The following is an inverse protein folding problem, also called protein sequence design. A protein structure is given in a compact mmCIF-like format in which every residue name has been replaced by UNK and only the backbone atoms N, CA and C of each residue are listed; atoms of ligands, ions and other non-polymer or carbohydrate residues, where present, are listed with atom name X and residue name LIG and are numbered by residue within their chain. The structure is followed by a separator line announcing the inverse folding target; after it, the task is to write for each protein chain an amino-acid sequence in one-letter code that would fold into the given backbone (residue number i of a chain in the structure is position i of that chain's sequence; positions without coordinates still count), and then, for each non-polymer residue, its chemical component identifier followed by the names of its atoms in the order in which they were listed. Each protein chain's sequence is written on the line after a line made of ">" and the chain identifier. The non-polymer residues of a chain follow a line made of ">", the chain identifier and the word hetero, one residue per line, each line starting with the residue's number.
data_IF_760709224551
#
_entry.id   IF_760709224551
#
_cell.length_a   1.000
_cell.length_b   1.000
_cell.length_c   1.000
_cell.angle_alpha   90.00
_cell.angle_beta   90.00
_cell.angle_gamma   90.00
#
_symmetry.space_group_name_H-M   'P 1'
#
loop_
_entity.id
_entity.type
_entity.pdbx_description
1 polymer ?
#
# COMPACT_ATOMS: atom_id res chain seq x y z
N UNK A 1 25.93 -4.59 6.48
CA UNK A 1 24.72 -4.42 6.71
C UNK A 1 24.34 -3.52 5.18
N UNK A 2 24.47 -3.86 3.96
CA UNK A 2 24.08 -3.14 2.78
C UNK A 2 22.43 -2.57 2.65
N UNK A 3 22.33 -1.60 2.71
CA UNK A 3 21.18 -0.58 2.41
C UNK A 3 19.92 -1.20 0.66
N UNK A 4 21.27 -1.86 0.04
CA UNK A 4 20.42 -2.36 -0.67
C UNK A 4 19.24 -3.67 -0.42
N UNK A 5 19.49 -4.42 0.71
CA UNK A 5 18.46 -5.49 1.24
C UNK A 5 17.51 -4.83 1.87
N UNK A 6 17.17 -3.80 2.54
CA UNK A 6 16.45 -2.78 2.16
C UNK A 6 15.39 -2.62 1.38
N UNK A 7 16.39 -1.91 0.62
CA UNK A 7 15.52 -1.72 -0.66
C UNK A 7 14.89 -2.70 -1.57
N UNK A 8 15.72 -3.92 -1.48
CA UNK A 8 14.88 -5.51 -1.60
C UNK A 8 13.78 -5.34 -1.01
N UNK A 9 13.88 -5.51 0.41
CA UNK A 9 12.61 -5.76 0.89
C UNK A 9 11.27 -5.29 1.39
N UNK A 10 11.74 -3.71 0.32
CA UNK A 10 10.42 -2.79 -0.02
C UNK A 10 10.14 -2.98 -1.58
N UNK A 11 11.03 -3.22 -1.97
CA UNK A 11 10.85 -3.56 -4.29
C UNK A 11 10.05 -4.22 -4.42
N UNK A 12 10.44 -5.80 -3.65
CA UNK A 12 9.88 -6.60 -4.21
C UNK A 12 8.39 -6.84 -3.76
N UNK A 13 7.94 -6.34 -3.12
CA UNK A 13 6.50 -6.05 -2.57
C UNK A 13 5.65 -4.96 -3.84
N UNK A 14 6.64 -3.88 -3.46
CA UNK A 14 5.72 -2.79 -4.85
C UNK A 14 5.68 -3.51 -6.40
N UNK A 15 6.68 -4.48 -6.70
CA UNK A 15 6.81 -5.19 -8.13
C UNK A 15 6.01 -6.37 -8.11
N UNK A 16 5.33 -7.09 -7.26
CA UNK A 16 4.35 -7.97 -7.30
C UNK A 16 3.14 -7.06 -7.19
N UNK A 17 2.90 -6.15 -6.00
CA UNK A 17 2.00 -5.88 -6.39
C UNK A 17 1.40 -4.33 -7.65
N UNK A 18 2.46 -4.20 -8.57
CA UNK A 18 2.25 -3.15 -9.85
C UNK A 18 1.57 -4.54 -10.98
N UNK A 19 2.78 -5.92 -10.89
CA UNK A 19 2.15 -6.80 -11.97
C UNK A 19 0.73 -7.20 -11.45
N UNK A 20 0.67 -7.60 -10.40
CA UNK A 20 -0.87 -7.65 -9.85
C UNK A 20 -2.16 -6.79 -10.31
N UNK A 21 -1.94 -5.97 -10.06
CA UNK A 21 -2.85 -4.61 -10.39
C UNK A 21 -3.23 -4.27 -11.55
N UNK A 22 -1.71 -4.82 -12.62
CA UNK A 22 -1.69 -4.21 -13.80
C UNK A 22 -2.15 -5.45 -14.87
N UNK A 23 -2.40 -6.26 -14.47
CA UNK A 23 -3.09 -7.99 -14.88
C UNK A 23 -4.95 -7.64 -13.95
N UNK A 24 -5.02 -6.78 -13.19
CA UNK A 24 -6.60 -6.67 -12.65
C UNK A 24 -7.29 -5.58 -13.29
N UNK A 25 -6.45 -4.50 -13.01
CA UNK A 25 -6.73 -3.33 -13.96
C UNK A 25 -7.10 -3.53 -15.57
N UNK A 26 -7.73 -2.51 -15.92
CA UNK A 26 -8.20 -2.79 -17.71
C UNK A 26 -6.75 -2.21 -18.23
N UNK A 27 -6.49 -2.39 -19.53
CA UNK A 27 -5.66 -1.78 -20.33
C UNK A 27 -5.78 -0.33 -20.59
N UNK A 28 -5.92 -0.01 -19.63
CA UNK A 28 -5.88 1.89 -19.75
C UNK A 28 -4.48 2.52 -20.50
N UNK A 29 -4.29 3.26 -21.63
CA UNK A 29 -3.62 4.05 -21.51
C UNK A 29 -3.30 5.37 -21.19
N UNK A 30 -2.21 6.03 -20.41
CA UNK A 30 -2.66 7.26 -19.87
C UNK A 30 -2.05 7.47 -18.78
N UNK A 31 -1.39 8.93 -18.12
CA UNK A 31 -1.02 9.67 -16.71
C UNK A 31 -1.65 9.27 -15.45
N UNK A 32 -3.08 9.08 -15.66
CA UNK A 32 -3.82 8.63 -14.30
C UNK A 32 -3.82 7.40 -14.07
N UNK A 33 -4.06 6.41 -15.40
CA UNK A 33 -4.02 4.62 -15.11
C UNK A 33 -2.30 4.34 -14.56
N UNK A 34 -1.37 5.38 -14.80
CA UNK A 34 -0.08 5.06 -14.78
C UNK A 34 -0.06 5.30 -12.93
N UNK A 35 -0.59 6.14 -12.86
CA UNK A 35 -0.39 6.41 -11.12
C UNK A 35 -1.37 5.87 -10.70
N UNK A 36 -2.20 5.33 -10.81
CA UNK A 36 -3.35 4.63 -10.46
C UNK A 36 -2.56 3.52 -10.21
N UNK A 37 -1.88 2.60 -10.62
CA UNK A 37 -1.68 1.66 -10.99
C UNK A 37 -0.28 1.53 -9.59
N UNK A 38 0.91 2.30 -9.78
CA UNK A 38 1.52 2.64 -8.81
C UNK A 38 1.13 2.61 -7.72
N UNK A 39 0.22 3.85 -7.31
CA UNK A 39 -0.63 3.98 -5.75
C UNK A 39 -0.91 2.78 -5.10
N UNK A 40 -1.61 1.94 -6.13
CA UNK A 40 -2.23 0.81 -5.68
C UNK A 40 -0.81 -0.25 -5.07
N UNK A 41 -0.05 -0.50 -5.80
CA UNK A 41 0.79 -1.47 -6.20
C UNK A 41 1.65 -1.48 -4.94
N UNK A 42 1.87 -0.61 -3.78
CA UNK A 42 2.79 -0.52 -2.61
C UNK A 42 1.75 -1.93 -1.80
N UNK A 43 0.62 -0.94 -1.73
CA UNK A 43 -0.40 -1.72 -0.86
C UNK A 43 -0.80 -3.16 -0.95
N UNK A 44 -0.97 -3.44 -2.01
CA UNK A 44 -1.57 -4.77 -2.42
C UNK A 44 -0.54 -5.26 -2.25
N UNK A 45 0.63 -5.02 -3.03
CA UNK A 45 2.04 -6.30 -2.71
C UNK A 45 2.16 -6.42 -1.71
N UNK A 46 2.17 -5.49 -0.45
CA UNK A 46 3.07 -5.58 0.86
C UNK A 46 1.42 -6.25 1.56
N UNK A 47 0.16 -6.22 1.46
CA UNK A 47 -1.06 -7.15 1.72
C UNK A 47 -0.73 -8.73 1.93
N UNK A 48 -0.26 -8.99 0.24
CA UNK A 48 -0.39 -10.05 -0.39
C UNK A 48 0.71 -11.15 0.04
N UNK A 49 1.90 -10.16 0.27
CA UNK A 49 3.13 -10.81 0.43
C UNK A 49 3.53 -10.93 2.43
N UNK A 50 2.41 -10.07 3.05
CA UNK A 50 2.09 -10.78 4.13
C UNK A 50 1.58 -11.24 4.61
N UNK A 51 0.35 -11.72 3.95
CA UNK A 51 0.10 -13.12 4.07
C UNK A 51 0.41 -14.33 4.11
N UNK A 52 1.38 -14.24 2.38
CA UNK A 52 1.90 -15.12 2.35
C UNK A 52 3.46 -15.52 3.49
N UNK A 53 4.33 -14.15 3.88
CA UNK A 53 4.97 -14.36 5.10
C UNK A 53 4.18 -15.18 6.15
N UNK A 54 2.82 -15.00 7.18
CA UNK A 54 2.18 -15.78 7.85
C UNK A 54 2.17 -17.06 7.34
N UNK A 55 1.44 -17.44 6.28
CA UNK A 55 1.54 -18.66 6.06
C UNK A 55 2.68 -19.55 5.86
N UNK A 56 3.65 -18.63 5.70
CA UNK A 56 5.20 -19.45 5.34
C UNK A 56 5.95 -19.87 6.88
N UNK A 57 5.36 -18.62 7.64
CA UNK A 57 5.82 -18.87 9.40
C UNK A 57 4.98 -20.34 10.24
N UNK A 58 3.80 -20.36 9.32
CA UNK A 58 2.88 -21.30 10.16
C UNK A 58 3.68 -23.24 9.96
N UNK A 59 3.83 -22.83 7.89
CA UNK A 59 4.32 -24.21 7.55
C UNK A 59 5.71 -24.34 7.80
N UNK A 60 6.58 -23.46 7.55
CA UNK A 60 7.98 -23.78 7.61
C UNK A 60 8.79 -23.00 8.66
N UNK A 61 7.86 -22.68 10.19
CA UNK A 61 8.27 -22.15 11.18
C UNK A 61 9.53 -21.09 10.96
N UNK A 62 9.67 -20.40 10.29
CA UNK A 62 10.44 -19.21 9.91
C UNK A 62 11.80 -19.33 8.42
N UNK A 63 11.23 -20.54 8.30
CA UNK A 63 12.48 -20.89 7.15
C UNK A 63 13.37 -19.90 5.97
N UNK A 64 14.41 -20.06 6.12
CA UNK A 64 14.79 -19.13 5.24
C UNK A 64 14.97 -18.70 3.43
N UNK A 65 14.04 -19.59 2.85
CA UNK A 65 13.42 -19.70 1.48
C UNK A 65 12.78 -18.82 0.94
N UNK A 66 11.90 -18.40 2.30
CA UNK A 66 10.88 -16.53 1.81
C UNK A 66 10.74 -16.44 0.39
N UNK A 67 12.21 -15.66 0.42
CA UNK A 67 12.43 -14.26 -0.35
C UNK A 67 13.19 -15.42 -1.88
N UNK A 68 12.82 -16.05 -2.35
CA UNK A 68 13.03 -16.64 -3.53
C UNK A 68 11.77 -17.17 -3.97
N UNK A 69 10.66 -17.66 -2.68
CA UNK A 69 9.46 -18.15 -3.06
C UNK A 69 8.82 -16.65 -3.43
N UNK A 70 9.17 -15.25 -3.24
CA UNK A 70 8.62 -14.17 -3.40
C UNK A 70 8.98 -13.54 -4.83
N UNK A 71 10.54 -13.94 -4.69
CA UNK A 71 10.99 -13.36 -6.37
C UNK A 71 10.42 -13.91 -7.31
N UNK A 72 9.98 -15.34 -6.90
CA UNK A 72 9.59 -16.75 -8.13
C UNK A 72 8.45 -15.92 -8.61
N UNK A 73 7.32 -15.76 -7.65
CA UNK A 73 6.09 -15.35 -7.43
C UNK A 73 6.02 -13.97 -7.94
N UNK A 74 6.62 -13.01 -8.05
CA UNK A 74 6.74 -11.56 -8.61
C UNK A 74 7.46 -12.06 -9.89
N UNK A 75 8.53 -12.98 -10.59
CA UNK A 75 8.36 -13.15 -12.03
C UNK A 75 8.10 -13.47 -12.94
N UNK A 76 7.40 -14.54 -11.82
CA UNK A 76 5.88 -14.93 -12.57
C UNK A 76 4.49 -14.52 -12.92
N UNK A 77 4.37 -13.76 -12.48
CA UNK A 77 3.46 -12.33 -12.67
C UNK A 77 4.09 -11.61 -13.33
N UNK A 78 5.29 -11.14 -13.45
CA UNK A 78 5.55 -10.03 -14.03
C UNK A 78 5.75 -10.77 -15.63
N UNK A 79 6.43 -12.31 -15.94
CA UNK A 79 5.93 -13.25 -17.28
C UNK A 79 4.76 -13.00 -17.84
N UNK A 80 3.91 -13.06 -17.01
CA UNK A 80 2.15 -13.10 -17.43
C UNK A 80 1.67 -12.00 -17.76
N UNK A 81 2.39 -10.95 -16.70
CA UNK A 81 1.97 -9.37 -17.57
C UNK A 81 2.36 -9.42 -18.76
N UNK A 82 3.80 -9.38 -19.28
CA UNK A 82 4.32 -8.97 -20.20
C UNK A 82 3.72 -10.10 -21.48
N UNK A 83 3.50 -11.23 -20.97
CA UNK A 83 2.61 -12.10 -22.36
C UNK A 83 1.23 -11.34 -22.39
N UNK A 84 0.49 -10.61 -21.36
CA UNK A 84 -0.54 -10.21 -21.50
C UNK A 84 -0.40 -8.71 -22.41
N UNK A 85 0.22 -7.90 -22.22
CA UNK A 85 0.78 -7.23 -23.13
C UNK A 85 0.81 -7.50 -24.57
N UNK A 86 1.19 -8.53 -25.22
CA UNK A 86 1.11 -8.87 -26.40
C UNK A 86 -0.29 -9.06 -26.93
N UNK A 87 -1.22 -9.45 -26.18
CA UNK A 87 -2.79 -9.89 -26.60
C UNK A 87 -3.55 -8.04 -27.05
N UNK A 88 -3.14 -7.60 -27.88
CA UNK A 88 -3.17 -6.18 -28.40
C UNK A 88 -4.88 -5.68 -27.85
N UNK A 89 -4.57 -4.57 -27.02
CA UNK A 89 -5.90 -4.14 -26.41
C UNK A 89 -6.78 -3.61 -27.38
N UNK A 90 -7.78 -4.07 -27.59
CA UNK A 90 -9.03 -3.29 -28.13
C UNK A 90 -9.15 -1.61 -27.70
N UNK A 91 -8.72 -0.68 -28.74
CA UNK A 91 -8.61 0.29 -28.21
C UNK A 91 -10.01 0.92 -27.61
N UNK A 92 -9.74 0.84 -26.28
CA UNK A 92 -11.16 1.52 -25.83
C UNK A 92 -10.73 2.98 -26.16
N UNK A 93 -11.84 3.61 -27.04
CA UNK A 93 -11.09 4.86 -28.09
C UNK A 93 -11.02 6.04 -26.45
N UNK A 94 -10.15 6.52 -26.52
CA UNK A 94 -9.84 7.73 -25.78
C UNK A 94 -10.89 8.60 -26.25
N UNK A 95 -11.85 8.78 -24.83
CA UNK A 95 -12.49 9.96 -24.44
C UNK A 95 -11.33 10.94 -24.11
N UNK A 96 -11.14 12.06 -25.18
CA UNK A 96 -10.12 12.67 -25.31
C UNK A 96 -10.35 13.71 -24.05
N UNK A 97 -9.87 13.72 -22.59
CA UNK A 97 -10.49 14.52 -21.71
C UNK A 97 -10.53 16.14 -22.60
N UNK A 98 -11.51 16.86 -22.94
CA UNK A 98 -11.59 18.22 -23.27
C UNK A 98 -10.57 18.65 -22.46
N UNK A 99 -9.30 19.39 -22.97
CA UNK A 99 -8.18 20.21 -22.35
C UNK A 99 -9.30 21.33 -22.05
N UNK A 100 -9.43 21.29 -20.29
CA UNK A 100 -9.94 21.82 -20.01
C UNK A 100 -10.12 23.61 -20.50
N UNK A 101 -11.33 24.46 -20.77
CA UNK A 101 -11.10 25.74 -20.47
C UNK A 101 -10.49 26.67 -19.77
N UNK A 102 -10.39 26.01 -18.71
CA UNK A 102 -9.74 26.19 -17.07
C UNK A 102 -8.62 25.93 -16.69
N UNK A 103 -7.77 25.70 -17.90
CA UNK A 103 -6.03 25.58 -17.95
C UNK A 103 -5.78 25.93 -16.79
N UNK A 104 -5.27 27.08 -16.64
CA UNK A 104 -4.90 27.94 -15.77
C UNK A 104 -4.96 27.81 -14.20
N UNK A 105 -6.66 27.19 -13.69
CA UNK A 105 -6.88 26.60 -12.53
C UNK A 105 -6.14 25.44 -12.61
N UNK A 106 -6.10 24.84 -13.25
CA UNK A 106 -5.30 22.89 -13.12
C UNK A 106 -3.88 23.20 -12.71
N UNK A 107 -3.55 24.06 -13.18
CA UNK A 107 -1.62 24.16 -13.33
C UNK A 107 -1.77 24.58 -11.79
N UNK A 108 -2.83 26.05 -11.41
CA UNK A 108 -2.56 26.52 -10.00
C UNK A 108 -3.21 25.47 -8.85
N UNK A 109 -4.09 24.29 -9.56
CA UNK A 109 -4.05 23.60 -8.73
C UNK A 109 -3.05 22.33 -8.45
N UNK A 110 -2.62 21.76 -9.25
CA UNK A 110 -1.57 21.28 -9.54
C UNK A 110 -0.49 21.61 -8.58
N UNK A 111 -0.05 22.83 -8.89
CA UNK A 111 0.80 23.77 -7.88
C UNK A 111 0.94 23.34 -6.55
N UNK A 112 -0.06 23.75 -6.23
CA UNK A 112 -1.07 23.72 -5.16
C UNK A 112 -1.16 22.12 -4.25
N UNK A 113 -1.15 21.41 -4.68
CA UNK A 113 -1.16 19.69 -4.35
C UNK A 113 0.78 19.50 -4.55
N UNK A 114 1.03 19.93 -5.46
CA UNK A 114 3.19 19.26 -5.09
C UNK A 114 3.53 20.43 -4.01
N UNK A 115 2.95 21.56 -3.84
CA UNK A 115 3.01 21.89 -2.69
C UNK A 115 3.01 21.69 -1.31
N UNK A 116 1.77 21.73 -0.66
CA UNK A 116 1.34 21.12 0.21
C UNK A 116 2.23 18.94 0.33
N UNK A 117 1.89 18.79 -1.05
CA UNK A 117 2.48 17.33 -0.88
C UNK A 117 4.42 17.04 -0.64
N UNK A 118 5.04 18.46 -0.90
CA UNK A 118 6.72 18.85 -0.69
C UNK A 118 6.86 18.89 1.34
N UNK A 119 5.28 19.79 1.19
CA UNK A 119 5.07 20.53 3.01
C UNK A 119 5.42 18.91 4.01
N UNK A 120 4.11 18.02 3.21
CA UNK A 120 3.64 17.03 4.19
C UNK A 120 4.81 15.90 4.10
N UNK A 121 5.62 15.89 3.32
CA UNK A 121 7.24 14.57 3.31
C UNK A 121 8.25 15.52 3.83
N UNK A 122 8.22 16.81 3.75
CA UNK A 122 9.07 17.58 4.99
C UNK A 122 8.34 17.20 6.72
N UNK A 123 7.34 17.66 6.71
CA UNK A 123 6.71 17.42 7.97
C UNK A 123 6.91 15.90 8.72
N UNK A 124 6.65 14.74 7.89
CA UNK A 124 6.84 13.52 7.81
C UNK A 124 8.45 12.97 8.39
N UNK A 125 9.41 13.29 7.11
CA UNK A 125 10.62 13.25 7.53
C UNK A 125 10.72 14.09 8.71
N UNK A 126 10.65 15.43 9.25
CA UNK A 126 10.88 15.75 10.57
C UNK A 126 10.80 14.81 11.75
N UNK A 127 9.25 14.96 11.92
CA UNK A 127 8.39 14.07 12.52
C UNK A 127 9.12 12.30 12.97
N UNK A 128 9.34 11.86 12.32
CA UNK A 128 10.15 10.58 11.78
C UNK A 128 11.76 10.26 12.25
N UNK A 129 12.52 11.79 12.47
CA UNK A 129 13.66 12.18 13.08
C UNK A 129 13.20 11.84 14.25
N UNK A 130 12.37 12.99 14.94
CA UNK A 130 12.25 12.68 16.07
C UNK A 130 11.76 11.73 16.82
N UNK A 131 10.59 11.50 16.50
CA UNK A 131 9.85 9.94 16.55
C UNK A 131 10.27 8.61 15.96
N UNK A 132 11.31 7.85 15.55
CA UNK A 132 11.79 6.90 14.99
C UNK A 132 10.89 5.43 14.78
N UNK A 133 10.19 5.52 16.32
CA UNK A 133 9.50 4.22 16.41
C UNK A 133 8.02 4.38 16.49
N UNK A 134 7.57 5.33 16.04
CA UNK A 134 6.25 5.95 15.98
C UNK A 134 5.74 6.42 17.68
N UNK A 135 4.53 6.61 17.89
CA UNK A 135 3.72 6.54 18.84
C UNK A 135 3.57 5.52 19.47
N UNK A 136 1.95 5.70 20.46
CA UNK A 136 1.56 4.85 21.42
C UNK A 136 1.37 3.29 20.65
N UNK A 137 0.53 3.28 19.89
CA UNK A 137 -0.24 2.25 18.98
C UNK A 137 1.16 1.90 18.45
N UNK A 138 1.98 2.37 17.84
CA UNK A 138 3.26 1.59 17.28
C UNK A 138 4.09 1.36 18.08
N UNK A 139 4.60 1.87 19.18
CA UNK A 139 5.54 0.88 20.22
C UNK A 139 4.37 -0.41 20.70
N UNK A 140 3.30 -0.16 21.00
CA UNK A 140 2.67 -0.91 21.66
C UNK A 140 1.88 -2.08 21.20
N UNK A 141 1.67 -1.77 19.70
CA UNK A 141 0.68 -3.27 19.05
C UNK A 141 2.22 -3.27 17.83
N UNK A 142 1.89 -2.49 17.21
CA UNK A 142 2.27 -2.82 15.81
C UNK A 142 4.24 -2.81 15.71
N UNK A 143 4.75 -2.18 16.28
CA UNK A 143 6.35 -2.95 16.36
C UNK A 143 6.38 -3.48 16.64
N UNK A 144 5.59 -3.54 18.74
CA UNK A 144 6.26 -4.47 19.60
C UNK A 144 5.64 -6.26 18.52
N UNK A 145 4.99 -6.54 18.08
CA UNK A 145 4.33 -7.28 17.13
C UNK A 145 5.72 -7.76 16.07
N UNK A 146 6.37 -6.43 15.48
CA UNK A 146 6.94 -6.93 14.63
C UNK A 146 8.38 -7.07 14.99
N UNK A 147 8.92 -6.62 16.09
CA UNK A 147 10.31 -7.24 17.16
C UNK A 147 9.87 -9.02 17.35
N UNK A 148 8.95 -9.18 18.23
CA UNK A 148 8.83 -10.15 18.78
C UNK A 148 8.58 -11.41 18.01
N UNK A 149 8.00 -11.13 16.39
CA UNK A 149 7.87 -11.81 15.39
C UNK A 149 9.43 -11.89 14.70
N UNK A 150 10.11 -10.85 15.34
CA UNK A 150 11.36 -11.14 14.46
C UNK A 150 12.43 -11.68 15.36
N UNK A 151 12.33 -11.12 16.33
CA UNK A 151 13.28 -12.16 18.34
C UNK A 151 12.77 -13.41 18.13
N UNK A 152 11.34 -13.74 18.35
CA UNK A 152 11.25 -15.63 18.49
C UNK A 152 10.49 -15.76 17.18
N UNK A 153 11.47 -15.36 16.10
CA UNK A 153 11.35 -16.20 14.71
C UNK A 153 11.05 -17.59 15.01
N UNK A 154 11.62 -18.50 15.62
CA UNK A 154 11.44 -19.59 15.38
C UNK A 154 10.27 -20.33 16.66
N UNK A 155 10.01 -19.88 17.37
CA UNK A 155 9.07 -19.49 18.70
C UNK A 155 7.46 -18.72 18.28
N UNK A 156 7.04 -17.98 16.72
CA UNK A 156 6.53 -17.26 16.66
C UNK A 156 4.96 -16.53 16.89
N UNK A 157 4.75 -17.86 17.67
CA UNK A 157 3.09 -17.82 18.84
C UNK A 157 3.47 -16.96 20.16
N UNK A 158 4.75 -16.63 20.45
CA UNK A 158 4.69 -15.67 21.81
C UNK A 158 4.72 -14.59 21.08
N UNK A 159 4.32 -14.03 19.97
CA UNK A 159 4.04 -12.75 19.62
C UNK A 159 2.14 -12.59 19.66
N UNK A 160 2.04 -13.47 19.57
CA UNK A 160 0.04 -13.66 20.11
C UNK A 160 -0.01 -14.09 21.52
N UNK A 161 1.20 -13.92 22.69
CA UNK A 161 0.50 -14.67 23.91
C UNK A 161 -0.76 -13.86 24.63
N UNK A 162 -1.46 -14.45 24.86
CA UNK A 162 -3.42 -13.79 25.65
C UNK A 162 -2.44 -13.08 27.16
N UNK A 163 -1.52 -13.33 27.47
CA UNK A 163 -0.95 -12.28 28.41
C UNK A 163 -0.80 -11.07 28.59
N UNK A 164 -0.29 -10.68 27.08
CA UNK A 164 0.09 -9.33 26.56
C UNK A 164 -1.06 -8.89 25.77
N UNK A 165 -2.57 -9.23 26.34
CA UNK A 165 -3.70 -8.46 25.67
C UNK A 165 -3.86 -7.12 25.68
N UNK A 166 -3.21 -6.50 26.49
CA UNK A 166 -3.32 -5.03 26.23
C UNK A 166 -2.41 -4.74 24.90
N UNK A 167 -1.71 -5.24 24.74
CA UNK A 167 -0.71 -4.66 23.06
C UNK A 167 -2.39 -5.39 21.51
N UNK A 168 -3.22 -5.69 22.14
CA UNK A 168 -4.13 -5.95 20.77
C UNK A 168 -3.43 -7.44 20.18
N UNK A 169 -2.84 -8.44 21.10
CA UNK A 169 -2.11 -9.56 20.06
C UNK A 169 -3.38 -10.17 19.48
N UNK A 170 -4.29 -10.20 19.24
CA UNK A 170 -5.27 -10.49 18.42
C UNK A 170 -5.74 -9.95 16.62
N UNK A 171 -5.10 -8.75 16.51
CA UNK A 171 -5.19 -7.90 15.11
C UNK A 171 -4.32 -8.61 14.20
N UNK A 172 -4.50 -8.30 13.13
CA UNK A 172 -4.07 -9.27 11.59
C UNK A 172 -2.56 -8.36 11.38
N UNK A 173 -1.98 -9.47 10.58
CA UNK A 173 -0.74 -9.26 10.49
C UNK A 173 -0.04 -7.53 9.23
N UNK A 174 -0.88 -7.16 8.63
CA UNK A 174 -0.14 -6.55 7.61
C UNK A 174 0.78 -5.46 7.87
N UNK A 175 0.73 -4.99 8.87
CA UNK A 175 2.12 -3.86 9.42
C UNK A 175 2.65 -5.10 10.39
N UNK A 176 2.74 -5.49 11.30
CA UNK A 176 3.73 -6.29 11.81
C UNK A 176 4.12 -7.40 11.03
N UNK A 177 3.70 -8.13 10.49
CA UNK A 177 4.15 -9.33 9.47
C UNK A 177 4.87 -8.56 8.35
N UNK A 178 4.50 -7.66 7.40
CA UNK A 178 5.20 -6.82 6.57
C UNK A 178 6.30 -6.72 7.24
N UNK A 179 6.75 -5.48 8.66
CA UNK A 179 7.95 -5.22 9.06
C UNK A 179 9.20 -6.59 9.44
N UNK A 180 8.20 -7.20 10.16
CA UNK A 180 8.84 -8.85 10.51
C UNK A 180 10.04 -9.29 9.46
N UNK A 181 9.10 -9.71 8.10
CA UNK A 181 9.42 -10.01 6.96
C UNK A 181 10.57 -9.29 6.34
N UNK A 182 10.53 -8.30 6.45
CA UNK A 182 11.86 -7.16 5.96
C UNK A 182 12.73 -7.74 6.56
N UNK A 183 12.86 -7.24 8.28
CA UNK A 183 13.94 -7.26 9.30
C UNK A 183 14.46 -9.00 8.86
N UNK A 184 13.39 -10.40 9.13
CA UNK A 184 14.10 -11.26 9.38
C UNK A 184 14.94 -11.88 7.82
N UNK A 185 14.23 -11.66 6.69
CA UNK A 185 14.46 -12.11 5.53
C UNK A 185 15.68 -11.39 4.71
N UNK A 186 15.57 -9.77 4.62
CA UNK A 186 16.01 -9.09 3.94
C UNK A 186 16.91 -8.14 4.47
N UNK A 187 16.47 -7.42 5.28
CA UNK A 187 17.00 -6.76 6.48
C UNK A 187 18.70 -7.18 7.62
N UNK A 188 18.19 -8.67 7.71
CA UNK A 188 18.75 -9.28 8.99
C UNK A 188 18.62 -8.54 10.35
N UNK A 189 18.27 -7.47 10.35
CA UNK A 189 17.77 -6.17 11.78
C UNK A 189 16.70 -5.95 11.74
N UNK A 190 16.59 -5.23 13.23
CA UNK A 190 15.21 -4.86 12.98
C UNK A 190 15.77 -2.96 13.48
N UNK A 191 15.75 -2.67 11.94
CA UNK A 191 16.33 -1.01 11.69
C UNK A 191 14.99 -0.23 11.79
N UNK A 192 15.37 1.34 12.43
CA UNK A 192 14.29 1.84 12.73
C UNK A 192 13.17 2.59 11.11
N UNK A 193 14.41 2.29 10.06
CA UNK A 193 14.23 2.77 8.82
C UNK A 193 12.81 1.67 8.65
N UNK A 194 12.70 0.28 8.61
CA UNK A 194 11.72 -0.50 8.45
C UNK A 194 10.39 0.11 8.58
N UNK A 195 9.86 0.31 9.87
CA UNK A 195 8.92 1.39 10.13
C UNK A 195 8.19 3.02 9.64
N UNK A 196 9.44 3.53 9.48
CA UNK A 196 9.53 4.77 8.84
C UNK A 196 9.12 4.60 7.10
N UNK A 197 10.03 3.94 6.87
CA UNK A 197 9.55 3.61 5.17
C UNK A 197 7.94 2.84 5.04
N UNK A 198 7.75 2.31 6.27
CA UNK A 198 6.47 1.52 5.98
C UNK A 198 5.62 2.63 5.91
N UNK A 199 4.91 3.26 7.27
CA UNK A 199 4.38 4.49 7.59
C UNK A 199 4.90 5.54 6.22
N UNK A 200 5.31 5.97 5.91
CA UNK A 200 5.85 7.01 5.05
C UNK A 200 4.96 6.48 3.62
N UNK A 201 5.33 4.97 2.56
CA UNK A 201 4.68 4.52 1.72
C UNK A 201 3.33 4.48 2.03
N UNK A 202 2.27 4.06 2.86
CA UNK A 202 0.79 4.47 2.67
C UNK A 202 0.53 5.52 3.19
N UNK A 203 1.27 6.45 3.71
CA UNK A 203 0.74 7.89 3.96
C UNK A 203 0.83 8.13 2.84
N UNK A 204 1.71 8.35 1.86
CA UNK A 204 1.72 9.06 1.19
C UNK A 204 0.95 8.62 -0.14
N UNK A 205 0.91 7.06 -0.16
CA UNK A 205 0.04 6.54 -1.41
C UNK A 205 -1.36 6.80 -1.13
N UNK A 206 -2.12 7.51 0.43
CA UNK A 206 -3.76 7.78 -0.32
C UNK A 206 -3.82 9.04 -0.90
N UNK A 207 -3.46 9.91 -0.46
CA UNK A 207 -3.35 11.02 -1.72
C UNK A 207 -3.36 11.21 -2.89
N UNK A 208 -2.14 10.23 -3.37
CA UNK A 208 -1.44 9.33 -4.45
C UNK A 208 -3.20 8.77 -5.30
N UNK A 209 -3.55 8.29 -4.10
CA UNK A 209 -4.68 6.95 -4.56
C UNK A 209 -6.16 8.10 -5.10
N UNK A 210 -6.27 9.18 -4.50
CA UNK A 210 -7.14 10.13 -4.36
C UNK A 210 -6.95 10.27 -5.22
N UNK A 211 -6.12 11.12 -5.82
CA UNK A 211 -5.89 11.72 -7.06
C UNK A 211 -6.08 11.24 -8.09
N UNK A 212 -5.52 9.79 -8.22
CA UNK A 212 -5.32 9.01 -9.14
C UNK A 212 -7.09 8.17 -9.34
N UNK A 213 -7.38 8.24 -8.61
CA UNK A 213 -8.99 7.62 -8.72
C UNK A 213 -10.22 9.01 -9.45
N UNK A 214 -9.71 10.27 -8.43
CA UNK A 214 -10.60 11.11 -9.14
C UNK A 214 -10.29 11.96 -10.73
N UNK A 215 -8.65 11.63 -10.67
CA UNK A 215 -8.35 12.35 -12.07
C UNK A 215 -8.66 10.86 -13.60
N UNK A 216 -8.71 9.59 -13.15
CA UNK A 216 -9.57 8.42 -14.06
C UNK A 216 -11.02 8.75 -13.89
N UNK A 217 -11.83 9.25 -12.97
CA UNK A 217 -13.21 9.67 -13.16
C UNK A 217 -13.78 10.80 -13.17
N UNK A 218 -12.89 11.96 -13.17
CA UNK A 218 -13.50 13.15 -13.23
C UNK A 218 -12.34 14.11 -13.50
N UNK A 219 -11.34 13.85 -13.79
CA UNK A 219 -10.68 14.90 -14.34
C UNK A 219 -9.89 15.26 -13.35
N UNK A 220 -8.55 16.14 -13.95
CA UNK A 220 -7.03 16.75 -13.17
C UNK A 220 -7.45 17.94 -12.41
N UNK A 221 -8.31 18.64 -12.60
CA UNK A 221 -8.42 19.79 -11.52
C UNK A 221 -8.79 19.22 -9.90
N UNK A 222 -10.15 18.54 -10.27
CA UNK A 222 -11.07 17.97 -8.89
C UNK A 222 -9.70 17.15 -8.63
N UNK A 223 -9.17 15.95 -9.23
CA UNK A 223 -8.23 14.96 -8.47
C UNK A 223 -6.87 16.18 -7.73
N UNK A 224 -6.35 17.19 -8.49
CA UNK A 224 -5.52 17.77 -7.46
C UNK A 224 -6.29 18.87 -7.02
N UNK A 225 -7.52 19.53 -6.30
CA UNK A 225 -8.13 19.89 -5.45
C UNK A 225 -8.54 19.03 -4.28
N UNK A 226 -8.84 17.45 -4.32
CA UNK A 226 -9.34 16.68 -3.72
C UNK A 226 -7.55 15.88 -2.44
N UNK A 227 -6.66 16.00 -3.46
CA UNK A 227 -5.44 15.50 -3.00
C UNK A 227 -4.91 16.36 -2.38
N UNK A 228 -5.15 18.02 -2.74
CA UNK A 228 -4.64 19.39 -1.88
C UNK A 228 -5.45 19.15 -0.56
N UNK A 229 -6.53 18.97 -0.37
CA UNK A 229 -7.56 19.05 0.92
C UNK A 229 -7.09 18.04 1.90
N UNK A 230 -7.15 16.93 0.92
CA UNK A 230 -6.20 15.92 2.11
C UNK A 230 -5.00 16.07 2.94
N UNK A 231 -4.18 16.29 1.76
CA UNK A 231 -2.65 16.77 2.36
C UNK A 231 -3.04 18.17 2.98
N UNK A 232 -3.44 18.88 3.15
CA UNK A 232 -3.54 20.03 4.35
C UNK A 232 -4.36 19.56 5.51
N UNK A 233 -4.68 18.42 5.94
CA UNK A 233 -5.25 17.97 6.41
C UNK A 233 -3.55 16.69 7.74
N UNK A 234 -3.01 17.86 8.60
CA UNK A 234 -2.31 17.68 8.97
C UNK A 234 -2.35 16.30 9.56
N UNK A 235 -3.62 15.39 10.04
CA UNK A 235 -3.69 13.98 11.18
C UNK A 235 -3.20 13.16 10.30
N UNK A 236 -2.89 13.74 8.48
CA UNK A 236 -2.38 12.10 7.55
C UNK A 236 -0.68 12.27 8.20
N UNK A 237 -0.22 13.53 8.14
CA UNK A 237 1.36 13.42 8.68
C UNK A 237 1.70 12.84 9.63
N UNK A 238 0.77 13.03 10.99
CA UNK A 238 1.01 12.98 12.40
C UNK A 238 0.27 10.92 12.56
N UNK A 239 -0.26 11.37 11.98
CA UNK A 239 -0.91 9.57 12.07
C UNK A 239 0.23 8.79 11.14
N UNK A 240 0.45 8.96 10.08
CA UNK A 240 1.84 8.55 9.38
C UNK A 240 2.85 8.19 10.13
N UNK A 241 3.82 9.42 10.45
CA UNK A 241 4.97 9.25 11.17
C UNK A 241 4.73 8.46 12.11
N UNK A 242 3.25 8.69 13.18
CA UNK A 242 3.35 7.89 14.55
C UNK A 242 3.26 6.08 14.00
N UNK A 243 2.97 6.01 12.99
CA UNK A 243 3.07 4.32 12.47
C UNK A 243 1.63 3.81 12.82
N UNK A 244 0.63 4.64 12.77
CA UNK A 244 -0.61 4.16 13.00
C UNK A 244 -1.71 3.25 11.70
N UNK A 245 -2.22 2.03 11.79
CA UNK A 245 -3.01 1.39 11.63
C UNK A 245 -4.13 2.17 10.17
N UNK A 246 -4.62 3.15 10.75
CA UNK A 246 -5.57 3.31 10.38
C UNK A 246 -5.23 3.88 8.78
N UNK A 247 -4.15 4.37 8.49
CA UNK A 247 -3.76 4.85 7.15
C UNK A 247 -3.77 3.74 6.41
N UNK A 248 -2.84 2.80 6.77
CA UNK A 248 -3.30 1.93 5.25
C UNK A 248 -4.43 1.22 5.67
N UNK A 249 -5.36 1.05 6.69
CA UNK A 249 -6.82 0.86 6.88
C UNK A 249 -7.39 1.54 5.62
N UNK A 250 -7.60 2.92 5.72
CA UNK A 250 -8.08 3.65 4.79
C UNK A 250 -7.78 3.85 4.06
N UNK A 251 -6.25 3.50 3.56
CA UNK A 251 -6.05 3.01 2.07
C UNK A 251 -6.47 1.71 1.08
N UNK A 252 -6.51 0.34 1.75
CA UNK A 252 -7.68 -0.32 2.09
C UNK A 252 -8.70 -0.39 1.31
N UNK A 253 -9.08 0.56 2.13
CA UNK A 253 -11.06 0.87 2.35
C UNK A 253 -11.24 1.67 0.70
N UNK A 254 -10.05 2.82 0.65
CA UNK A 254 -10.41 3.28 -0.08
C UNK A 254 -10.09 2.96 -1.39
N UNK A 255 -8.90 2.18 -1.93
CA UNK A 255 -8.80 1.35 -2.88
C UNK A 255 -9.42 0.18 -3.48
N UNK A 256 -10.30 -0.34 -2.22
CA UNK A 256 -11.87 -1.20 -1.96
C UNK A 256 -13.11 -0.19 -3.30
N UNK A 257 -13.30 0.67 -2.39
CA UNK A 257 -14.53 1.84 -2.96
C UNK A 257 -14.05 2.02 -4.24
N UNK A 258 -13.06 3.00 -4.58
CA UNK A 258 -12.50 3.27 -5.61
C UNK A 258 -12.36 1.94 -6.72
N UNK A 259 -11.78 1.37 -6.70
CA UNK A 259 -12.26 0.07 -7.77
C UNK A 259 -13.31 -0.35 -7.99
N UNK A 260 -14.10 0.04 -7.05
CA UNK A 260 -15.53 -0.67 -7.42
C UNK A 260 -16.20 0.54 -7.89
N UNK A 261 -16.11 1.83 -7.36
CA UNK A 261 -16.71 2.88 -8.31
C UNK A 261 -15.99 2.77 -9.58
N UNK A 262 -14.97 2.70 -10.03
CA UNK A 262 -14.46 2.36 -11.42
C UNK A 262 -15.17 1.29 -12.19
N UNK A 263 -15.40 0.27 -11.58
CA UNK A 263 -16.28 -0.96 -11.93
C UNK A 263 -17.80 -0.88 -12.24
N UNK A 264 -18.14 -0.13 -11.75
CA UNK A 264 -19.36 0.79 -11.88
C UNK A 264 -19.68 1.51 -12.97
N UNK A 265 -18.69 2.23 -13.16
CA UNK A 265 -18.49 3.55 -14.37
C UNK A 265 -17.98 2.42 -15.61
N UNK A 266 -17.28 1.53 -15.46
CA UNK A 266 -16.70 1.41 -16.59
C UNK A 266 -17.12 0.06 -17.47
N UNK A 267 -16.68 0.49 -18.68
CA UNK A 267 -17.93 -0.06 -20.05
C UNK A 267 -16.61 -1.61 -20.15
N UNK A 268 -17.65 -2.59 -20.85
CA UNK A 268 -16.88 -3.87 -21.26
C UNK A 268 -16.87 -4.78 -19.49
N UNK A 269 -15.64 -5.67 -20.01
CA UNK A 269 -15.43 -6.69 -19.02
C UNK A 269 -14.59 -5.72 -17.37
N UNK A 270 -15.22 -5.83 -16.34
CA UNK A 270 -14.90 -5.27 -15.40
C UNK A 270 -14.32 -6.44 -13.90
N UNK A 271 -14.15 -7.42 -14.53
CA UNK A 271 -14.06 -8.75 -13.99
C UNK A 271 -12.99 -8.50 -12.85
N UNK A 272 -11.76 -8.09 -13.30
CA UNK A 272 -10.75 -7.82 -12.82
C UNK A 272 -10.61 -6.72 -11.93
N UNK A 273 -11.23 -5.48 -12.31
CA UNK A 273 -11.70 -4.36 -11.42
C UNK A 273 -12.60 -4.86 -10.44
N UNK A 274 -13.23 -5.46 -10.18
CA UNK A 274 -13.94 -6.19 -8.85
C UNK A 274 -13.38 -6.87 -7.85
N UNK A 275 -12.41 -8.06 -8.71
CA UNK A 275 -11.58 -8.96 -8.27
C UNK A 275 -10.29 -8.11 -7.54
N UNK A 276 -9.66 -6.58 -7.49
CA UNK A 276 -9.55 -6.26 -6.90
C UNK A 276 -10.06 -5.19 -5.80
N UNK A 277 -11.02 -5.01 -6.26
CA UNK A 277 -11.94 -4.07 -5.30
C UNK A 277 -11.90 -5.68 -4.24
N UNK A 278 -12.73 -6.66 -4.34
CA UNK A 278 -12.67 -7.62 -3.36
C UNK A 278 -11.05 -8.25 -2.60
N UNK A 279 -10.44 -7.73 -3.51
CA UNK A 279 -9.12 -7.90 -2.54
C UNK A 279 -8.60 -7.09 -1.52
N UNK A 280 -8.42 -5.99 -2.02
CA UNK A 280 -8.55 -4.35 -0.90
C UNK A 280 -9.47 -4.32 0.20
N UNK A 281 -10.55 -4.79 -0.05
CA UNK A 281 -11.68 -5.05 1.52
C UNK A 281 -11.04 -5.89 2.18
N UNK A 282 -10.83 -7.64 1.59
CA UNK A 282 -9.84 -8.67 2.31
C UNK A 282 -9.00 -7.90 3.18
N UNK A 283 -8.22 -7.17 2.29
CA UNK A 283 -6.87 -6.51 2.71
C UNK A 283 -7.01 -5.37 4.32
N UNK A 284 -8.24 -4.80 3.77
CA UNK A 284 -8.63 -3.69 5.13
C UNK A 284 -8.58 -4.71 6.09
N UNK A 285 -9.29 -5.67 6.24
CA UNK A 285 -9.74 -6.88 7.43
C UNK A 285 -8.61 -7.67 7.52
N UNK A 286 -7.53 -7.69 6.43
CA UNK A 286 -6.04 -8.55 7.64
C UNK A 286 -5.33 -6.69 7.89
N UNK A 287 -5.63 -5.64 7.77
CA UNK A 287 -5.11 -4.62 7.92
C UNK A 287 -5.16 -4.15 10.27
N UNK A 288 -6.86 -4.33 10.41
CA UNK A 288 -6.78 -4.12 11.98
C UNK A 288 -8.56 -4.38 11.86
N UNK A 289 -9.20 -4.70 12.95
CA UNK A 289 -10.54 -5.65 12.99
C UNK A 289 -11.58 -4.78 12.46
N UNK A 290 -11.63 -3.38 12.20
CA UNK A 290 -12.51 -2.37 12.22
C UNK A 290 -12.58 -2.55 10.52
N UNK A 291 -11.46 -3.30 9.78
CA UNK A 291 -11.65 -3.16 8.41
C UNK A 291 -12.64 -4.82 8.14
N UNK A 292 -12.50 -5.35 9.02
CA UNK A 292 -13.73 -6.29 8.83
C UNK A 292 -15.58 -5.97 8.66
N UNK A 293 -15.30 -4.67 8.59
CA UNK A 293 -17.12 -3.96 8.13
C UNK A 293 -16.50 -3.93 6.72
N UNK A 294 -15.92 -3.89 5.87
CA UNK A 294 -15.42 -4.34 4.55
C UNK A 294 -16.18 -5.82 3.68
N UNK A 295 -15.99 -6.64 4.51
CA UNK A 295 -16.48 -7.99 4.16
C UNK A 295 -17.87 -8.60 4.07
N UNK A 296 -18.76 -7.63 3.87
CA UNK A 296 -20.51 -7.65 4.02
C UNK A 296 -20.59 -8.26 2.40
#
# INVERSE_FOLDING_TARGET
>A
MTVLYLVLGFLVPALFGFFLVSLLLPTRSGFGSWVLRLSLSWGVGTGCLSILFFFWMVIFSGGSLLPWVEAVATLALGAVYYRSLGRGPSMTQRQDMAWDEHRAITIMAGGVFMFLLFSAIYVFVVNSAVLPHGRWDAWMIWSLRAKALYYFNDDWHKAFDPSYGWSHAGYPLLLPGSMARVAIHYNKSFSPLIPILTGFLFTFSVPVLVFSFLYTLRGPTLACVAGAILLSAQMICLQGSSLYADLPLAFFMLAATGSAAMALEGEGDQTGTWALAGLCAGLAAWTKNEGMLFLV
#
